data_IF_138327078185
#
_entry.id   IF_138327078185
#
_cell.length_a   1.000
_cell.length_b   1.000
_cell.length_c   1.000
_cell.angle_alpha   90.00
_cell.angle_beta   90.00
_cell.angle_gamma   90.00
#
_symmetry.space_group_name_H-M   'P 1'
#
loop_
_entity.id
_entity.type
_entity.pdbx_description
1 polymer ?
#
# COMPACT_ATOMS: atom_id res chain seq x y z
N UNK A 1 -20.92 -44.80 26.97
CA UNK A 1 -21.95 -43.96 26.46
C UNK A 1 -21.24 -43.35 25.34
N UNK A 2 -21.49 -43.79 24.16
CA UNK A 2 -20.80 -43.14 22.89
C UNK A 2 -22.04 -42.11 22.64
N UNK A 3 -21.37 -40.81 22.63
CA UNK A 3 -21.75 -39.63 22.26
C UNK A 3 -21.94 -39.60 21.01
N UNK A 4 -23.02 -40.38 20.33
CA UNK A 4 -23.43 -39.96 18.16
C UNK A 4 -23.04 -38.51 18.21
N UNK A 5 -22.29 -37.93 17.96
CA UNK A 5 -21.97 -36.53 17.40
C UNK A 5 -23.32 -36.81 16.04
N UNK A 6 -24.07 -35.54 16.21
CA UNK A 6 -25.09 -35.28 15.24
C UNK A 6 -24.15 -34.64 14.19
N UNK A 7 -24.54 -34.75 12.49
CA UNK A 7 -24.24 -35.22 11.22
C UNK A 7 -23.77 -33.14 11.43
N UNK A 8 -24.75 -32.38 12.12
CA UNK A 8 -24.56 -30.87 12.32
C UNK A 8 -23.88 -30.42 12.84
N UNK A 9 -23.21 -31.10 14.28
CA UNK A 9 -22.49 -30.40 15.20
C UNK A 9 -20.71 -30.47 14.27
N UNK A 10 -20.27 -31.69 13.88
CA UNK A 10 -19.47 -31.64 12.52
C UNK A 10 -19.39 -30.80 11.98
N UNK A 11 -20.30 -30.47 11.45
CA UNK A 11 -20.53 -29.52 10.06
C UNK A 11 -20.12 -27.93 10.37
N UNK A 12 -20.61 -27.75 11.56
CA UNK A 12 -21.05 -26.64 12.38
C UNK A 12 -18.89 -26.17 12.57
N UNK A 13 -18.89 -27.41 13.49
CA UNK A 13 -17.05 -27.19 13.51
C UNK A 13 -16.44 -26.99 12.34
N UNK A 14 -16.79 -27.40 11.19
CA UNK A 14 -15.97 -27.45 9.78
C UNK A 14 -15.90 -25.67 9.45
N UNK A 15 -16.87 -25.53 9.13
CA UNK A 15 -17.43 -24.09 9.09
C UNK A 15 -16.80 -23.18 9.91
N UNK A 16 -16.94 -23.66 11.13
CA UNK A 16 -15.85 -22.32 12.00
C UNK A 16 -14.59 -22.98 11.65
N UNK A 17 -13.76 -23.91 11.70
CA UNK A 17 -12.96 -23.81 10.88
C UNK A 17 -11.84 -23.11 10.08
N UNK A 18 -12.81 -23.67 8.90
CA UNK A 18 -12.88 -22.81 7.66
C UNK A 18 -12.55 -21.29 7.71
N UNK A 19 -13.51 -20.72 8.41
CA UNK A 19 -13.97 -19.17 8.71
C UNK A 19 -12.53 -18.90 9.41
N UNK A 20 -11.59 -19.71 10.67
CA UNK A 20 -11.01 -18.94 11.52
C UNK A 20 -9.63 -19.28 10.43
N UNK A 21 -9.37 -20.44 9.66
CA UNK A 21 -8.11 -20.94 8.93
C UNK A 21 -8.19 -19.86 7.89
N UNK A 22 -9.24 -19.45 7.39
CA UNK A 22 -9.42 -17.95 6.39
C UNK A 22 -8.91 -16.92 6.71
N UNK A 23 -9.18 -16.20 8.09
CA UNK A 23 -9.00 -15.33 8.57
C UNK A 23 -7.53 -15.24 9.12
N UNK A 24 -6.86 -15.88 9.50
CA UNK A 24 -5.30 -16.91 9.33
C UNK A 24 -4.47 -15.87 8.13
N UNK A 25 -5.30 -17.14 7.23
CA UNK A 25 -4.45 -16.34 5.85
C UNK A 25 -4.31 -15.20 5.77
N UNK A 26 -5.54 -14.40 5.49
CA UNK A 26 -5.39 -13.11 5.56
C UNK A 26 -4.63 -12.36 6.16
N UNK A 27 -4.90 -12.56 7.48
CA UNK A 27 -3.91 -12.01 8.28
C UNK A 27 -2.19 -11.88 8.25
N UNK A 28 -1.40 -13.17 7.78
CA UNK A 28 -0.75 -13.72 6.93
C UNK A 28 -0.04 -13.09 6.36
N UNK A 29 -0.80 -13.04 4.98
CA UNK A 29 -1.01 -12.29 3.83
C UNK A 29 -0.54 -10.83 4.19
N UNK A 30 -1.60 -10.64 4.90
CA UNK A 30 -1.56 -9.08 5.28
C UNK A 30 0.07 -8.30 6.03
N UNK A 31 0.48 -9.45 6.62
CA UNK A 31 2.13 -9.02 7.27
C UNK A 31 2.73 -8.94 6.15
N UNK A 32 2.58 -9.44 5.43
CA UNK A 32 3.50 -9.95 4.47
C UNK A 32 3.68 -8.38 3.61
N UNK A 33 2.74 -8.49 3.28
CA UNK A 33 2.80 -6.71 2.04
C UNK A 33 2.62 -5.52 3.47
N UNK A 34 2.69 -5.54 4.50
CA UNK A 34 2.97 -4.75 5.17
C UNK A 34 4.68 -4.58 5.44
N UNK A 35 5.26 -5.56 5.57
CA UNK A 35 6.87 -5.53 5.55
C UNK A 35 7.36 -4.94 4.11
N UNK A 36 6.52 -5.08 2.97
CA UNK A 36 7.12 -4.70 1.88
C UNK A 36 7.02 -3.18 1.77
N UNK A 37 5.85 -2.99 2.19
CA UNK A 37 5.29 -1.35 2.12
C UNK A 37 6.17 -0.70 3.08
N UNK A 38 6.97 -1.26 4.47
CA UNK A 38 7.69 -0.71 5.09
C UNK A 38 9.05 -0.69 4.50
N UNK A 39 9.19 -1.41 3.59
CA UNK A 39 10.81 -1.72 2.63
C UNK A 39 10.41 -0.46 2.02
N UNK A 40 9.65 -0.34 0.93
CA UNK A 40 9.13 0.77 -0.11
C UNK A 40 9.40 2.70 0.77
N UNK A 41 9.18 2.29 1.58
CA UNK A 41 9.03 4.05 2.73
C UNK A 41 10.18 3.85 2.79
N UNK A 42 11.17 3.45 3.04
CA UNK A 42 12.16 3.40 3.84
C UNK A 42 13.59 2.90 3.25
N UNK A 43 14.34 2.19 2.54
CA UNK A 43 14.90 1.63 1.75
C UNK A 43 14.68 2.17 0.44
N UNK A 44 13.72 1.97 -0.58
CA UNK A 44 13.32 1.99 -1.86
C UNK A 44 13.15 3.45 -1.99
N UNK A 45 12.37 4.39 -1.21
CA UNK A 45 12.39 6.03 -1.12
C UNK A 45 13.45 6.76 -1.23
N UNK A 46 14.40 6.32 0.11
CA UNK A 46 15.52 6.47 0.29
C UNK A 46 16.63 6.31 -1.25
N UNK A 47 16.83 5.62 -1.91
CA UNK A 47 17.26 4.72 -3.12
C UNK A 47 17.26 5.83 -4.53
N UNK A 48 15.86 5.63 -4.22
CA UNK A 48 15.22 6.37 -5.35
C UNK A 48 15.13 7.85 -5.70
N UNK A 49 14.68 8.34 -4.53
CA UNK A 49 14.27 9.68 -4.69
C UNK A 49 15.84 10.80 -3.82
N UNK A 50 16.42 9.77 -2.80
CA UNK A 50 17.37 10.67 -2.37
C UNK A 50 17.17 11.19 -1.09
N UNK A 51 15.73 11.04 -0.24
CA UNK A 51 15.26 11.02 1.03
C UNK A 51 14.59 10.18 1.65
N UNK A 52 14.10 10.50 3.04
CA UNK A 52 13.29 9.85 3.58
C UNK A 52 12.02 10.65 3.08
N UNK A 53 10.92 9.49 3.28
CA UNK A 53 9.19 9.87 3.45
C UNK A 53 9.15 10.51 4.79
N UNK A 54 8.49 11.86 4.26
CA UNK A 54 8.29 13.06 5.68
C UNK A 54 6.91 12.41 6.37
N UNK A 55 6.03 11.46 5.61
CA UNK A 55 4.99 11.32 6.75
C UNK A 55 4.33 9.79 5.74
N UNK A 56 3.71 9.00 6.50
CA UNK A 56 3.22 7.68 6.38
C UNK A 56 1.86 7.54 6.87
N UNK A 57 1.03 7.25 6.45
CA UNK A 57 -0.51 7.15 6.88
C UNK A 57 -0.81 5.91 6.56
N UNK A 58 -1.70 5.07 6.60
CA UNK A 58 -3.03 4.17 6.64
C UNK A 58 -3.71 3.96 7.30
N UNK A 59 -4.68 3.09 6.58
CA UNK A 59 -6.41 2.07 7.53
C UNK A 59 -5.89 1.23 8.02
N UNK A 60 -4.35 0.74 7.87
CA UNK A 60 -4.67 -0.97 8.25
C UNK A 60 -5.34 -1.97 7.43
N UNK A 61 -5.97 -1.42 6.17
CA UNK A 61 -6.81 -2.65 5.56
C UNK A 61 -6.17 -2.11 3.77
N UNK A 62 -5.27 -1.91 3.84
CA UNK A 62 -4.76 -2.00 2.33
C UNK A 62 -4.47 -0.61 1.35
N UNK A 63 -4.46 0.55 2.37
CA UNK A 63 -4.63 1.75 2.10
C UNK A 63 -3.61 2.74 2.67
N UNK A 64 -2.70 3.08 1.83
CA UNK A 64 -1.22 4.13 2.45
C UNK A 64 -1.30 4.95 1.64
N UNK A 65 -0.77 6.04 2.48
CA UNK A 65 -0.83 7.59 1.81
C UNK A 65 0.54 8.10 2.50
N UNK A 66 1.48 7.99 1.36
CA UNK A 66 3.60 8.42 1.22
C UNK A 66 2.89 9.62 1.12
N UNK A 67 3.98 10.72 2.12
CA UNK A 67 3.90 11.75 1.96
C UNK A 67 5.21 12.44 1.58
N UNK A 68 5.66 12.78 0.44
CA UNK A 68 6.80 13.90 0.41
C UNK A 68 7.07 15.22 -0.15
N UNK A 69 7.03 16.32 0.86
CA UNK A 69 6.71 18.02 0.89
C UNK A 69 7.62 18.74 -0.34
N UNK A 70 8.89 17.79 -0.19
CA UNK A 70 10.38 18.42 -1.54
C UNK A 70 10.59 17.86 -2.30
N UNK A 71 9.23 17.02 -2.80
CA UNK A 71 9.46 15.71 -3.66
C UNK A 71 10.66 16.36 -5.12
N UNK A 72 11.51 15.41 -5.04
CA UNK A 72 12.86 16.02 -5.93
C UNK A 72 12.29 15.82 -7.45
N UNK A 73 11.17 15.78 -8.34
CA UNK A 73 11.17 15.93 -9.45
C UNK A 73 10.03 17.65 -9.68
N UNK A 74 9.48 17.63 -8.80
CA UNK A 74 8.80 19.18 -8.62
C UNK A 74 9.60 20.35 -7.90
N UNK A 75 10.49 19.78 -7.28
CA UNK A 75 11.60 20.60 -6.33
C UNK A 75 12.12 22.10 -7.09
N UNK A 76 12.16 22.07 -8.64
CA UNK A 76 12.78 22.89 -9.47
C UNK A 76 11.49 24.01 -9.92
N UNK A 77 10.37 23.49 -9.50
CA UNK A 77 9.24 24.24 -10.59
C UNK A 77 8.49 25.87 -8.73
N UNK A 78 8.36 27.03 -9.38
CA UNK A 78 8.09 27.55 -7.90
C UNK A 78 6.73 27.29 -7.13
N UNK A 79 6.60 27.16 -5.97
CA UNK A 79 6.46 27.12 -4.73
C UNK A 79 4.61 27.43 -4.61
N UNK A 80 3.73 27.01 -4.61
CA UNK A 80 2.42 27.25 -4.90
C UNK A 80 1.31 26.49 -5.37
N UNK A 81 -0.13 27.21 -6.07
CA UNK A 81 -0.84 26.16 -6.99
C UNK A 81 -0.80 26.50 -8.51
N UNK A 82 0.12 27.36 -8.74
CA UNK A 82 -0.01 27.81 -10.18
C UNK A 82 -0.11 26.81 -11.34
N UNK A 83 1.24 25.55 -10.90
CA UNK A 83 1.66 24.74 -12.02
C UNK A 83 1.15 23.37 -11.76
N UNK A 84 0.00 23.37 -10.80
CA UNK A 84 -0.44 21.95 -10.26
C UNK A 84 -0.99 21.20 -11.54
N UNK A 85 -1.53 21.35 -12.05
CA UNK A 85 -2.15 21.02 -13.32
C UNK A 85 -1.54 20.59 -14.19
N UNK A 86 -0.40 21.21 -14.49
CA UNK A 86 0.71 20.89 -15.56
C UNK A 86 2.03 19.83 -14.85
N UNK A 87 1.93 20.04 -13.50
CA UNK A 87 2.84 19.33 -13.36
C UNK A 87 2.42 17.64 -12.57
N UNK A 88 0.97 17.16 -12.81
CA UNK A 88 0.51 16.02 -12.49
C UNK A 88 1.34 14.76 -13.46
N UNK A 89 1.83 15.11 -14.71
CA UNK A 89 3.13 14.50 -15.72
C UNK A 89 4.37 13.93 -15.06
N UNK A 90 4.51 14.72 -14.41
CA UNK A 90 6.13 14.82 -13.67
C UNK A 90 5.79 13.80 -12.34
N UNK A 91 4.75 13.17 -11.96
CA UNK A 91 4.76 12.20 -10.93
C UNK A 91 4.57 11.02 -11.65
N UNK A 92 4.10 10.81 -12.73
CA UNK A 92 3.48 9.34 -13.52
C UNK A 92 4.85 8.14 -13.42
N UNK A 93 6.01 8.73 -13.53
CA UNK A 93 7.43 8.06 -13.41
C UNK A 93 7.46 7.37 -12.11
N UNK A 94 7.28 8.51 -11.34
CA UNK A 94 7.60 7.99 -9.78
C UNK A 94 6.27 6.80 -9.42
N UNK A 95 5.00 7.49 -9.52
CA UNK A 95 3.72 6.11 -9.97
C UNK A 95 4.57 5.21 -9.86
N UNK A 96 4.79 4.81 -11.46
CA UNK A 96 4.97 3.53 -12.30
C UNK A 96 6.25 3.02 -11.22
N UNK A 97 7.39 3.42 -10.98
CA UNK A 97 8.56 3.07 -9.94
C UNK A 97 8.23 2.14 -8.65
N UNK A 98 7.23 3.13 -7.97
CA UNK A 98 6.35 2.01 -6.87
C UNK A 98 5.81 1.38 -6.92
N UNK A 99 5.06 1.48 -8.19
CA UNK A 99 4.07 0.20 -8.47
C UNK A 99 4.99 -1.29 -9.06
N UNK A 100 5.74 -0.73 -9.50
CA UNK A 100 6.59 -1.89 -10.52
C UNK A 100 7.75 -2.47 -8.91
N UNK A 101 8.03 -1.84 -8.55
CA UNK A 101 8.81 -2.44 -7.15
C UNK A 101 7.81 -3.03 -6.20
N UNK A 102 6.69 -2.33 -5.93
CA UNK A 102 5.65 -3.54 -5.28
C UNK A 102 5.69 -5.03 -6.17
N UNK A 103 5.15 -5.03 -7.34
CA UNK A 103 4.77 -5.59 -8.26
C UNK A 103 5.92 -7.28 -8.00
N UNK A 104 7.27 -6.61 -8.30
CA UNK A 104 8.43 -7.26 -8.31
C UNK A 104 8.64 -8.21 -7.00
N UNK A 105 8.20 -7.40 -5.73
CA UNK A 105 8.58 -7.94 -4.36
C UNK A 105 6.66 -8.75 -4.65
N UNK A 106 6.13 -9.21 -5.61
CA UNK A 106 4.62 -9.92 -5.31
C UNK A 106 3.58 -9.36 -5.22
N UNK A 107 3.81 -7.79 -4.44
CA UNK A 107 2.54 -7.26 -4.16
C UNK A 107 1.98 -6.65 -5.17
N UNK A 108 0.60 -6.90 -5.86
CA UNK A 108 -0.21 -6.07 -6.81
C UNK A 108 -0.88 -4.68 -6.18
N UNK A 109 -0.09 -3.45 -6.49
CA UNK A 109 -0.93 -2.19 -5.87
C UNK A 109 -1.47 -1.66 -7.46
N UNK A 110 -2.42 -0.70 -6.97
CA UNK A 110 -2.75 0.76 -7.74
C UNK A 110 -1.45 1.79 -6.77
N UNK A 111 -0.84 2.51 -7.45
CA UNK A 111 -0.27 3.97 -7.18
C UNK A 111 -0.90 5.14 -8.04
N UNK A 112 -1.47 6.21 -7.13
CA UNK A 112 -1.57 7.48 -7.59
C UNK A 112 -0.83 8.74 -6.82
N UNK A 113 -1.02 9.76 -7.86
CA UNK A 113 -0.30 10.55 -7.15
C UNK A 113 -1.33 12.15 -6.76
N UNK A 114 -1.30 12.92 -5.96
CA UNK A 114 -1.81 13.78 -5.25
C UNK A 114 -1.44 15.02 -5.28
N UNK A 115 -1.10 15.84 -6.09
CA UNK A 115 -0.15 17.57 -5.75
C UNK A 115 -1.41 18.58 -5.45
N UNK A 116 -1.11 19.37 -4.12
CA UNK A 116 -2.68 20.26 -3.75
C UNK A 116 -1.41 21.50 -3.81
N UNK A 117 -0.34 21.39 -3.41
CA UNK A 117 0.09 22.62 -3.80
C UNK A 117 2.02 22.10 -3.62
N UNK A 118 2.76 22.80 -4.55
CA UNK A 118 4.15 22.63 -5.21
C UNK A 118 5.15 22.54 -4.24
N UNK A 119 6.08 22.23 -3.57
CA UNK A 119 6.77 20.85 -4.40
C UNK A 119 5.91 19.63 -3.60
N UNK A 120 5.02 19.78 -2.51
CA UNK A 120 4.37 18.58 -2.03
C UNK A 120 3.56 17.70 -2.58
N UNK A 121 3.76 15.95 -2.54
CA UNK A 121 3.14 15.58 -3.26
C UNK A 121 2.64 14.34 -2.11
N UNK A 122 1.32 13.76 -2.29
CA UNK A 122 0.85 12.59 -1.67
C UNK A 122 0.90 11.29 -2.54
N UNK A 123 1.18 10.02 -2.43
CA UNK A 123 1.43 8.86 -3.45
C UNK A 123 0.23 8.11 -2.39
N UNK A 124 -0.91 7.96 -3.17
CA UNK A 124 -1.77 6.84 -2.94
C UNK A 124 -1.50 5.44 -3.28
N UNK A 125 -1.32 4.53 -2.67
CA UNK A 125 -0.95 2.95 -2.23
C UNK A 125 -2.36 2.41 -1.56
N UNK A 126 -2.95 1.46 -2.96
CA UNK A 126 -3.97 0.19 -2.71
C UNK A 126 -3.57 -0.84 -3.14
N UNK A 127 -3.61 -1.87 -1.81
CA UNK A 127 -2.67 -3.08 -2.16
C UNK A 127 -4.31 -3.70 -2.58
N UNK A 128 -4.19 -4.47 -4.10
CA UNK A 128 -4.83 -5.41 -4.40
C UNK A 128 -5.21 -6.78 -3.30
N UNK A 129 -6.36 -6.64 -2.74
CA UNK A 129 -6.45 -7.88 -1.80
C UNK A 129 -7.11 -8.90 -3.23
N UNK A 130 -6.36 -10.19 -3.26
CA UNK A 130 -6.74 -11.24 -3.56
C UNK A 130 -8.24 -11.78 -3.20
N UNK A 131 -9.19 -11.76 -4.00
CA UNK A 131 -10.65 -12.42 -4.04
C UNK A 131 -10.61 -13.64 -3.60
#
# INVERSE_FOLDING_TARGET
>A
MSQTEFPFDLLHTEIINYAKESEERRNAAKRDWEKVVRFICKEFWSAVFGKQVDNLRTNHRGVYVVQDNKFCTLRSLAEGRQFVRESGALVAFPCGAVRGALANLNVQAEVTATIENLPAVKFNIHIAQKG
#
